data_IF_702637826508
#
_entry.id   IF_702637826508
#
_cell.length_a   1.000
_cell.length_b   1.000
_cell.length_c   1.000
_cell.angle_alpha   90.00
_cell.angle_beta   90.00
_cell.angle_gamma   90.00
#
_symmetry.space_group_name_H-M   'P 1'
#
loop_
_entity.id
_entity.type
_entity.pdbx_description
1 polymer ?
#
# COMPACT_ATOMS: atom_id res chain seq x y z
N UNK A 1 -9.76 12.83 -14.88
CA UNK A 1 -10.73 12.22 -15.14
C UNK A 1 -11.71 12.29 -16.60
N UNK A 2 -11.16 13.86 -17.33
CA UNK A 2 -12.19 13.91 -18.35
C UNK A 2 -12.81 13.62 -19.57
N UNK A 3 -11.60 12.07 -20.16
CA UNK A 3 -11.88 11.68 -21.20
C UNK A 3 -12.07 9.36 -21.01
N UNK A 4 -12.40 9.26 -19.88
CA UNK A 4 -12.68 7.95 -19.53
C UNK A 4 -13.57 8.09 -18.77
N UNK A 5 -13.65 9.05 -17.47
CA UNK A 5 -14.36 8.96 -16.37
C UNK A 5 -13.28 8.01 -15.35
N UNK A 6 -13.83 7.54 -14.47
CA UNK A 6 -13.71 6.57 -13.43
C UNK A 6 -13.57 5.24 -13.99
N UNK A 7 -14.36 4.93 -15.17
CA UNK A 7 -14.19 3.92 -15.71
C UNK A 7 -12.16 3.62 -16.61
N UNK A 8 -11.88 4.69 -16.57
CA UNK A 8 -10.28 4.45 -17.02
C UNK A 8 -9.08 3.97 -16.26
N UNK A 9 -9.78 3.91 -14.87
CA UNK A 9 -8.76 3.02 -14.15
C UNK A 9 -8.87 1.66 -14.10
N UNK A 10 -7.67 1.05 -14.08
CA UNK A 10 -7.74 -0.30 -14.19
C UNK A 10 -8.51 -1.25 -12.71
N UNK A 11 -8.09 -0.68 -11.47
CA UNK A 11 -8.26 -0.67 -10.50
C UNK A 11 -10.12 -1.30 -10.56
N UNK A 12 -11.09 -0.16 -11.41
CA UNK A 12 -12.59 -0.41 -11.18
C UNK A 12 -12.63 -2.16 -11.63
N UNK A 13 -11.76 -3.01 -12.11
CA UNK A 13 -11.80 -4.14 -12.27
C UNK A 13 -11.79 -5.16 -10.86
N UNK A 14 -11.81 -4.40 -10.47
CA UNK A 14 -11.23 -5.16 -8.64
C UNK A 14 -11.86 -4.31 -7.40
N UNK A 15 -12.66 -2.94 -7.64
CA UNK A 15 -13.49 -1.87 -6.70
C UNK A 15 -14.18 -1.75 -7.20
N UNK A 16 -15.38 -0.88 -6.62
CA UNK A 16 -16.43 0.01 -7.01
C UNK A 16 -16.23 0.97 -5.95
N UNK A 17 -16.55 2.18 -7.04
CA UNK A 17 -16.27 3.45 -6.21
C UNK A 17 -17.04 4.35 -6.55
N UNK A 18 -17.58 4.70 -4.86
CA UNK A 18 -19.22 5.60 -4.59
C UNK A 18 -18.54 7.30 -4.91
N UNK A 19 -19.55 8.25 -5.45
CA UNK A 19 -19.45 9.48 -5.80
C UNK A 19 -18.72 10.16 -4.47
N UNK A 20 -18.41 9.57 -3.34
CA UNK A 20 -18.12 10.24 -2.26
C UNK A 20 -16.45 10.25 -2.61
N UNK A 21 -15.68 9.27 -3.28
CA UNK A 21 -14.39 9.04 -3.49
C UNK A 21 -13.64 10.02 -4.55
N UNK A 22 -14.24 10.48 -5.51
CA UNK A 22 -14.48 10.86 -6.79
C UNK A 22 -13.73 12.41 -7.10
N UNK A 23 -13.72 13.00 -5.97
CA UNK A 23 -12.43 14.04 -5.57
C UNK A 23 -11.50 13.30 -5.31
N UNK A 24 -11.33 12.48 -4.67
CA UNK A 24 -9.79 11.87 -4.53
C UNK A 24 -9.49 11.87 -5.60
N UNK A 25 -9.96 10.64 -6.17
CA UNK A 25 -9.64 9.93 -7.87
C UNK A 25 -9.44 11.06 -8.57
N UNK A 26 -9.78 12.24 -8.37
CA UNK A 26 -9.89 13.01 -9.68
C UNK A 26 -8.47 13.90 -9.52
N UNK A 27 -8.22 13.76 -8.25
CA UNK A 27 -6.52 14.25 -8.01
C UNK A 27 -5.43 13.08 -8.09
N UNK A 28 -5.70 12.04 -8.59
CA UNK A 28 -4.76 10.89 -8.22
C UNK A 28 -4.12 10.44 -9.40
N UNK A 29 -2.66 9.74 -9.70
CA UNK A 29 -2.49 9.12 -10.59
C UNK A 29 -2.62 7.98 -10.11
N UNK A 30 -3.02 6.36 -10.61
CA UNK A 30 -3.45 5.15 -10.48
C UNK A 30 -2.01 4.53 -10.32
N UNK A 31 -1.30 3.60 -9.87
CA UNK A 31 0.07 2.78 -9.86
C UNK A 31 -0.40 1.75 -10.31
N UNK A 32 0.01 1.17 -11.46
CA UNK A 32 0.08 -0.07 -12.16
C UNK A 32 1.12 -1.26 -11.09
N UNK A 33 0.45 -2.47 -11.73
CA UNK A 33 1.76 -3.60 -11.46
C UNK A 33 2.82 -3.33 -11.12
N UNK A 34 3.43 -2.95 -10.29
CA UNK A 34 5.41 -2.88 -10.27
C UNK A 34 5.70 -4.81 -10.37
N UNK A 35 6.82 -4.90 -11.32
CA UNK A 35 7.53 -5.69 -11.47
C UNK A 35 8.36 -6.07 -11.11
N UNK A 36 9.57 -6.59 -10.37
CA UNK A 36 11.11 -6.70 -10.37
C UNK A 36 11.49 -8.36 -11.03
N UNK A 37 12.71 -7.85 -11.92
CA UNK A 37 13.22 -9.31 -12.23
C UNK A 37 13.70 -10.03 -11.92
N UNK A 38 13.55 -11.45 -11.78
CA UNK A 38 13.70 -12.70 -10.80
C UNK A 38 15.38 -12.29 -9.99
N UNK A 39 16.19 -12.07 -10.67
CA UNK A 39 17.38 -11.85 -10.74
C UNK A 39 17.79 -10.80 -9.88
N UNK A 40 16.92 -9.81 -9.51
CA UNK A 40 17.03 -8.39 -8.74
C UNK A 40 16.46 -8.41 -7.33
N UNK A 41 14.95 -9.41 -7.30
CA UNK A 41 13.84 -9.82 -6.16
C UNK A 41 14.66 -9.66 -4.78
N UNK A 42 15.70 -10.42 -4.86
CA UNK A 42 16.18 -10.34 -3.31
C UNK A 42 17.04 -8.94 -3.14
N UNK A 43 17.12 -8.35 -3.88
CA UNK A 43 17.74 -7.05 -3.97
C UNK A 43 17.17 -5.82 -3.18
N UNK A 44 17.78 -5.38 -2.10
CA UNK A 44 16.62 -4.12 -1.41
C UNK A 44 16.58 -2.98 -2.75
N UNK A 45 17.69 -2.28 -3.63
CA UNK A 45 18.00 -1.41 -4.04
C UNK A 45 16.87 -1.08 -5.02
N UNK A 46 15.71 -2.24 -6.11
CA UNK A 46 15.02 -2.42 -7.13
C UNK A 46 13.65 -1.53 -6.42
N UNK A 47 13.65 -2.18 -5.02
CA UNK A 47 12.00 -1.35 -4.64
C UNK A 47 12.42 0.15 -4.14
N UNK A 48 13.73 0.61 -3.92
CA UNK A 48 14.07 1.67 -3.09
C UNK A 48 14.05 2.43 -4.46
N UNK A 49 14.61 2.15 -5.41
CA UNK A 49 14.05 2.82 -7.07
C UNK A 49 12.34 3.21 -7.60
N UNK A 50 11.98 1.74 -7.26
CA UNK A 50 10.55 2.09 -7.26
C UNK A 50 9.97 2.95 -7.04
N UNK A 51 9.87 2.94 -5.73
CA UNK A 51 9.39 4.01 -4.50
C UNK A 51 9.91 5.53 -4.71
N UNK A 52 11.08 5.63 -5.35
CA UNK A 52 11.97 6.93 -5.66
C UNK A 52 11.21 7.10 -7.08
N UNK A 53 10.95 6.70 -8.17
CA UNK A 53 10.06 6.84 -9.40
C UNK A 53 8.62 7.12 -9.25
N UNK A 54 8.12 6.50 -8.27
CA UNK A 54 6.97 7.27 -8.20
C UNK A 54 7.01 8.40 -7.03
N UNK A 55 7.66 8.56 -6.35
CA UNK A 55 7.62 9.77 -5.93
C UNK A 55 8.00 10.94 -6.89
N UNK A 56 9.11 10.43 -7.35
CA UNK A 56 9.59 11.74 -8.70
C UNK A 56 7.99 11.63 -10.34
N UNK A 57 7.52 10.35 -10.48
CA UNK A 57 6.46 10.90 -11.58
C UNK A 57 5.32 12.09 -11.30
N UNK A 58 5.37 12.90 -10.24
CA UNK A 58 4.16 13.42 -10.07
C UNK A 58 5.21 14.87 -9.43
N UNK A 59 6.11 14.71 -9.45
CA UNK A 59 7.01 16.40 -10.10
C UNK A 59 6.72 17.67 -10.36
N UNK A 60 6.28 17.32 -11.93
CA UNK A 60 5.73 18.20 -12.54
C UNK A 60 3.93 18.31 -12.80
N UNK A 61 3.72 17.12 -12.08
CA UNK A 61 2.59 17.00 -11.59
C UNK A 61 1.95 17.42 -10.20
N UNK A 62 1.19 19.03 -10.63
CA UNK A 62 1.16 19.99 -9.51
C UNK A 62 -0.11 19.73 -8.91
N UNK A 63 -1.06 19.14 -9.36
CA UNK A 63 -2.42 18.88 -9.42
C UNK A 63 -2.39 17.67 -9.11
N UNK A 64 -2.12 17.04 -8.57
CA UNK A 64 -2.14 15.34 -7.84
C UNK A 64 -1.41 15.28 -6.53
N UNK A 65 -2.23 14.71 -5.99
CA UNK A 65 -2.42 14.87 -4.87
C UNK A 65 -2.34 13.58 -3.59
N UNK A 66 -2.35 12.67 -4.99
CA UNK A 66 -2.77 11.54 -4.17
C UNK A 66 -1.93 10.63 -5.34
N UNK A 67 -1.76 9.16 -5.11
CA UNK A 67 -1.29 7.80 -5.35
C UNK A 67 -2.04 6.78 -5.12
N UNK A 68 -2.96 6.27 -5.53
CA UNK A 68 -3.37 5.08 -5.27
C UNK A 68 -3.36 4.05 -6.36
N UNK A 69 -4.02 2.62 -5.36
CA UNK A 69 -3.38 1.24 -6.96
C UNK A 69 -3.45 0.21 -5.61
N UNK A 70 -4.01 -0.90 -6.21
CA UNK A 70 -3.70 -2.58 -6.13
C UNK A 70 -2.57 -2.67 -5.38
N UNK A 71 -1.94 -3.29 -4.27
CA UNK A 71 -0.63 -3.89 -3.74
C UNK A 71 -1.12 -5.34 -3.13
N UNK A 72 -0.37 -6.12 -3.72
CA UNK A 72 -0.92 -7.49 -3.68
C UNK A 72 -0.26 -8.30 -2.41
N UNK A 73 -0.93 -9.24 -1.94
CA UNK A 73 -0.54 -10.20 -0.97
C UNK A 73 -0.62 -11.32 -1.49
N UNK A 74 0.56 -12.09 -1.73
CA UNK A 74 0.82 -13.40 -1.94
C UNK A 74 -0.25 -14.27 -1.82
N UNK A 75 -1.00 -15.00 -2.13
CA UNK A 75 -1.95 -16.19 -2.28
C UNK A 75 -0.73 -17.79 -1.28
N UNK A 76 0.55 -17.08 -1.35
CA UNK A 76 1.71 -17.84 -1.01
C UNK A 76 1.90 -18.22 0.12
N UNK A 77 1.19 -16.92 1.04
CA UNK A 77 0.78 -17.08 2.10
C UNK A 77 -0.44 -17.74 2.42
N UNK A 78 -0.09 -18.90 3.51
CA UNK A 78 -1.55 -19.18 4.08
C UNK A 78 -2.90 -18.59 5.01
N UNK A 79 -3.89 -18.97 4.37
CA UNK A 79 -4.51 -18.48 5.09
C UNK A 79 -4.93 -17.23 6.50
N UNK A 80 -4.32 -17.88 7.37
CA UNK A 80 -4.08 -17.60 8.84
C UNK A 80 -3.26 -16.75 8.50
N UNK A 81 -1.78 -16.39 8.06
CA UNK A 81 -1.05 -15.27 8.24
C UNK A 81 -1.66 -13.96 7.32
N UNK A 82 -2.50 -14.24 5.85
CA UNK A 82 -2.78 -13.23 5.22
C UNK A 82 -4.18 -12.76 5.88
N UNK A 83 -4.51 -13.34 6.95
CA UNK A 83 -5.67 -13.02 7.90
C UNK A 83 -5.29 -11.89 9.38
N UNK A 84 -3.85 -12.30 9.67
CA UNK A 84 -3.18 -11.50 10.47
C UNK A 84 -2.61 -10.27 9.99
N UNK A 85 -2.14 -10.67 8.86
CA UNK A 85 -1.43 -9.07 7.83
C UNK A 85 -2.34 -8.58 7.78
N UNK A 86 -3.70 -9.12 7.21
CA UNK A 86 -4.87 -7.73 6.68
C UNK A 86 -5.53 -6.99 8.37
N UNK A 87 -5.48 -7.98 9.08
CA UNK A 87 -6.11 -7.72 10.77
C UNK A 87 -4.70 -6.18 11.07
N UNK A 88 -3.54 -6.86 11.13
CA UNK A 88 -2.78 -5.67 11.63
C UNK A 88 -3.23 -3.97 10.46
N UNK A 89 -3.43 -4.48 8.91
CA UNK A 89 -3.22 -3.20 8.55
C UNK A 89 -5.01 -2.38 8.21
N UNK A 90 -5.81 -3.31 8.71
CA UNK A 90 -6.98 -2.38 9.04
C UNK A 90 -6.97 -1.44 10.00
N UNK A 91 -6.30 -2.45 11.53
CA UNK A 91 -6.62 -1.92 12.53
C UNK A 91 -5.44 -0.42 12.48
N UNK A 92 -4.11 -0.30 11.81
CA UNK A 92 -3.40 0.84 11.98
C UNK A 92 -3.37 1.60 10.53
N UNK A 93 -3.42 1.33 9.24
CA UNK A 93 -2.96 1.41 8.40
C UNK A 93 -4.36 1.76 7.59
N UNK A 94 -5.46 1.94 7.86
CA UNK A 94 -6.57 2.22 7.37
C UNK A 94 -7.04 3.46 6.77
N UNK A 95 -7.73 3.45 5.80
CA UNK A 95 -8.33 5.05 5.83
C UNK A 95 -10.47 4.66 5.78
N UNK A 96 -10.70 5.06 7.02
CA UNK A 96 -11.96 4.20 7.77
C UNK A 96 -13.23 5.46 6.38
N UNK A 97 -12.59 6.46 6.36
CA UNK A 97 -13.37 7.80 5.76
C UNK A 97 -14.22 7.01 4.16
N UNK A 98 -13.08 6.75 3.51
CA UNK A 98 -13.01 5.98 2.58
C UNK A 98 -13.61 4.30 2.28
N UNK A 99 -13.71 4.03 3.68
CA UNK A 99 -13.54 2.47 3.47
C UNK A 99 -15.37 1.96 2.68
N UNK A 100 -16.19 3.08 3.23
CA UNK A 100 -17.68 2.84 2.71
C UNK A 100 -17.89 3.31 0.72
N UNK A 101 -17.19 4.00 0.38
CA UNK A 101 -16.68 4.65 -0.76
C UNK A 101 -15.95 3.40 -1.58
N UNK A 102 -15.79 2.60 -1.21
CA UNK A 102 -14.84 1.43 -1.91
C UNK A 102 -15.56 0.38 -2.06
N UNK A 103 -15.87 -0.57 -2.65
CA UNK A 103 -16.74 -1.58 -2.49
C UNK A 103 -15.57 -2.89 -3.05
N UNK A 104 -14.78 -3.77 -2.86
CA UNK A 104 -14.42 -4.65 -3.22
C UNK A 104 -15.28 -5.49 -4.21
N UNK A 105 -15.42 -6.26 -5.43
CA UNK A 105 -16.01 -7.60 -5.67
C UNK A 105 -16.11 -8.75 -5.60
N UNK A 106 -14.69 -8.99 -4.93
CA UNK A 106 -14.43 -10.18 -4.01
C UNK A 106 -14.09 -9.93 -2.36
N UNK A 107 -14.85 -9.74 -1.09
CA UNK A 107 -14.25 -9.02 -0.75
C UNK A 107 -13.26 -10.02 0.24
N UNK A 108 -12.17 -9.85 0.81
CA UNK A 108 -11.62 -10.91 1.13
C UNK A 108 -11.98 -11.00 3.09
N UNK A 109 -12.03 -12.21 2.81
CA UNK A 109 -13.07 -12.71 4.55
C UNK A 109 -11.91 -13.48 5.54
N UNK A 110 -11.42 -12.89 6.39
CA UNK A 110 -10.20 -13.52 7.30
C UNK A 110 -10.74 -14.80 8.05
N UNK A 111 -9.49 -15.78 7.93
CA UNK A 111 -9.95 -17.12 8.75
C UNK A 111 -8.53 -16.74 9.95
N UNK A 112 -9.23 -17.07 11.23
CA UNK A 112 -7.76 -17.42 12.22
C UNK A 112 -8.33 -18.39 13.14
N UNK A 113 -8.46 -19.52 12.61
CA UNK A 113 -9.18 -21.20 12.94
C UNK A 113 -10.31 -20.26 14.20
N UNK A 114 -9.76 -21.46 15.38
CA UNK A 114 -10.60 -21.40 16.40
C UNK A 114 -9.70 -20.22 17.25
N UNK A 115 -8.43 -19.25 17.18
CA UNK A 115 -7.67 -18.40 17.68
C UNK A 115 -8.53 -16.95 18.25
N UNK A 116 -8.51 -16.64 19.14
CA UNK A 116 -8.56 -15.16 19.86
C UNK A 116 -7.94 -14.27 19.04
N UNK A 117 -7.76 -13.41 18.29
CA UNK A 117 -7.38 -12.75 17.75
C UNK A 117 -6.56 -11.45 18.43
N UNK A 118 -7.37 -11.09 18.86
CA UNK A 118 -7.31 -10.33 20.25
C UNK A 118 -5.83 -10.91 21.28
N UNK A 119 -6.26 -11.91 21.46
CA UNK A 119 -5.10 -12.36 22.56
C UNK A 119 -3.96 -13.15 21.64
N UNK A 120 -3.89 -13.45 20.56
CA UNK A 120 -2.67 -13.51 19.30
C UNK A 120 -2.25 -12.50 19.00
N UNK A 121 -2.77 -10.93 19.11
CA UNK A 121 -2.03 -10.01 18.59
C UNK A 121 -1.77 -8.86 19.11
N UNK A 122 -1.77 -9.35 21.32
CA UNK A 122 -2.00 -8.41 22.02
C UNK A 122 -0.57 -8.03 22.47
N UNK A 123 -0.62 -6.81 22.27
CA UNK A 123 0.83 -6.01 22.63
C UNK A 123 2.05 -6.46 21.34
N UNK A 124 1.51 -6.85 20.31
CA UNK A 124 2.45 -7.56 19.52
C UNK A 124 2.44 -6.64 17.61
N UNK A 125 1.23 -5.64 17.88
CA UNK A 125 1.14 -4.41 16.73
C UNK A 125 1.16 -3.33 16.88
N UNK A 126 2.30 -2.57 18.01
CA UNK A 126 2.48 -1.18 18.46
C UNK A 126 3.34 -0.74 16.98
N UNK A 127 4.03 -1.43 16.35
CA UNK A 127 4.95 -1.13 15.45
C UNK A 127 5.20 -2.16 14.64
N UNK A 128 5.35 -1.65 13.13
CA UNK A 128 5.37 -2.80 11.86
C UNK A 128 7.03 -3.66 11.91
N UNK A 129 7.85 -2.70 12.31
CA UNK A 129 8.99 -4.20 13.06
C UNK A 129 8.59 -4.89 13.78
N UNK A 130 7.87 -4.67 14.96
CA UNK A 130 7.42 -5.43 16.36
C UNK A 130 6.49 -6.56 16.11
N UNK A 131 5.05 -6.42 14.87
CA UNK A 131 4.16 -6.97 14.32
C UNK A 131 5.22 -7.89 13.02
N UNK A 132 6.51 -7.64 12.57
CA UNK A 132 7.03 -7.92 10.99
C UNK A 132 7.71 -9.23 11.94
N UNK A 133 8.33 -8.87 13.17
CA UNK A 133 9.08 -10.07 13.94
C UNK A 133 8.66 -10.83 14.35
N UNK A 134 6.94 -10.52 15.25
CA UNK A 134 6.04 -11.84 15.65
C UNK A 134 5.99 -12.32 14.97
N UNK A 135 4.93 -12.23 13.29
CA UNK A 135 4.95 -13.16 12.50
C UNK A 135 6.09 -13.93 12.06
N UNK A 136 7.10 -13.18 12.16
CA UNK A 136 8.55 -14.36 11.47
C UNK A 136 8.68 -15.68 12.59
N UNK A 137 8.51 -14.92 14.45
CA UNK A 137 8.93 -15.80 14.79
C UNK A 137 7.54 -16.98 15.05
N UNK A 138 6.42 -16.76 15.06
CA UNK A 138 5.30 -17.42 14.95
C UNK A 138 5.11 -18.37 13.95
N UNK A 139 6.14 -18.14 12.43
CA UNK A 139 5.68 -18.82 11.36
C UNK A 139 7.18 -19.85 11.61
N UNK A 140 8.14 -20.22 12.17
CA UNK A 140 9.18 -20.46 12.37
C UNK A 140 10.69 -19.95 11.20
N UNK A 141 10.17 -18.31 11.07
CA UNK A 141 10.92 -17.35 10.36
C UNK A 141 10.59 -18.36 8.32
N UNK A 142 9.16 -18.54 8.34
CA UNK A 142 8.84 -18.70 7.35
C UNK A 142 8.22 -17.90 6.60
N UNK A 143 7.12 -16.70 7.29
CA UNK A 143 6.72 -15.72 6.85
C UNK A 143 7.05 -14.40 7.77
N UNK A 144 7.12 -13.18 6.59
CA UNK A 144 7.36 -12.03 7.44
C UNK A 144 6.25 -10.74 6.15
N UNK A 145 6.19 -9.59 6.81
CA UNK A 145 5.27 -8.61 6.22
C UNK A 145 5.83 -8.50 4.47
N UNK A 146 5.02 -8.96 3.83
CA UNK A 146 5.35 -8.78 2.09
C UNK A 146 6.58 -7.45 2.26
N UNK A 147 7.45 -7.39 1.24
CA UNK A 147 8.33 -6.35 1.41
C UNK A 147 8.12 -4.95 1.19
N UNK A 148 7.16 -5.25 -0.61
CA UNK A 148 6.37 -4.59 -1.09
C UNK A 148 5.40 -3.35 0.09
N UNK A 149 4.60 -4.49 0.67
CA UNK A 149 3.65 -3.61 1.55
C UNK A 149 4.27 -2.75 2.82
N UNK A 150 5.45 -3.32 3.48
CA UNK A 150 6.27 -2.78 4.28
C UNK A 150 6.73 -1.72 3.63
N UNK A 151 7.23 -1.23 2.60
CA UNK A 151 7.57 -0.15 1.70
C UNK A 151 6.56 1.25 1.68
N UNK A 152 5.14 0.78 1.51
CA UNK A 152 4.41 1.72 0.90
C UNK A 152 4.23 1.88 3.11
N UNK A 153 3.95 1.54 3.67
CA UNK A 153 3.66 1.67 5.44
C UNK A 153 4.55 2.84 5.56
N UNK A 154 5.93 2.46 5.25
CA UNK A 154 6.99 3.81 5.74
C UNK A 154 6.57 4.84 5.23
N UNK A 155 6.41 5.13 3.96
CA UNK A 155 5.92 6.24 2.90
C UNK A 155 4.37 6.81 3.42
N UNK A 156 4.05 6.15 4.82
CA UNK A 156 2.84 6.27 5.28
C UNK A 156 1.70 6.54 4.74
N UNK A 157 1.99 5.46 3.54
CA UNK A 157 0.48 5.21 2.19
C UNK A 157 -0.92 4.11 3.36
N UNK A 158 -1.96 4.41 3.45
CA UNK A 158 -3.00 3.79 4.01
C UNK A 158 -3.93 2.95 2.90
N UNK A 159 -4.47 2.12 3.24
CA UNK A 159 -5.44 0.84 2.80
C UNK A 159 -6.77 0.99 2.39
N UNK A 160 -7.61 1.32 1.25
CA UNK A 160 -9.00 1.62 2.17
C UNK A 160 -9.43 0.06 1.71
N UNK A 161 -9.36 -0.80 0.89
CA UNK A 161 -10.16 -2.24 1.16
C UNK A 161 -9.28 -3.68 0.52
N UNK A 162 -9.80 -4.22 0.30
CA UNK A 162 -9.40 -5.92 -0.04
C UNK A 162 -9.63 -6.60 -1.24
N UNK A 163 -9.47 -6.67 -1.72
CA UNK A 163 -10.01 -7.74 -2.91
C UNK A 163 -9.51 -9.00 -3.03
N UNK A 164 -10.09 -10.17 -3.36
CA UNK A 164 -8.97 -11.38 -3.84
C UNK A 164 -9.19 -11.18 -5.21
N UNK A 165 -8.23 -11.49 -5.89
CA UNK A 165 -7.86 -11.33 -7.29
C UNK A 165 -7.95 -12.95 -7.65
N UNK A 166 -8.69 -13.65 -8.54
CA UNK A 166 -8.69 -14.86 -8.99
C UNK A 166 -7.93 -15.15 -9.95
N UNK A 167 -8.19 -14.00 -11.13
CA UNK A 167 -7.36 -14.05 -12.12
C UNK A 167 -5.28 -13.44 -11.67
N UNK A 168 -5.24 -12.93 -10.31
CA UNK A 168 -4.05 -13.14 -10.29
C UNK A 168 -3.42 -14.02 -9.07
N UNK A 169 -4.11 -15.07 -9.12
CA UNK A 169 -3.44 -16.63 -8.29
C UNK A 169 -3.94 -16.49 -6.81
N UNK A 170 -5.12 -16.08 -7.11
CA UNK A 170 -5.77 -15.51 -5.69
C UNK A 170 -5.32 -14.82 -4.82
N UNK A 171 -4.72 -13.90 -4.90
CA UNK A 171 -3.88 -12.87 -4.18
C UNK A 171 -4.95 -11.98 -3.46
N UNK A 172 -4.37 -11.61 -2.41
CA UNK A 172 -5.28 -10.19 -1.88
C UNK A 172 -4.91 -8.61 -2.43
N UNK A 173 -5.58 -8.30 -3.25
CA UNK A 173 -5.14 -6.62 -3.25
C UNK A 173 -6.05 -5.88 -2.12
N UNK A 174 -4.92 -5.36 -1.73
CA UNK A 174 -5.10 -3.98 -1.04
C UNK A 174 -5.22 -2.76 -1.89
N UNK A 175 -6.38 -2.08 -1.88
CA UNK A 175 -6.24 -0.42 -2.56
C UNK A 175 -5.91 0.47 -1.37
N UNK A 176 -4.18 0.25 -1.90
CA UNK A 176 -3.39 1.97 -1.31
C UNK A 176 -3.76 3.10 -1.74
N UNK A 177 -4.28 3.84 -0.94
CA UNK A 177 -3.69 5.46 -1.04
C UNK A 177 -3.00 6.07 -0.56
N UNK A 178 -2.01 6.95 -1.50
CA UNK A 178 -0.99 7.90 -0.42
C UNK A 178 -0.88 9.13 -1.04
N UNK A 179 -1.81 10.04 0.01
CA UNK A 179 -1.57 11.36 0.00
C UNK A 179 -0.25 11.93 0.34
N UNK A 180 0.10 12.58 -0.58
CA UNK A 180 1.42 13.19 -0.84
C UNK A 180 1.87 13.98 0.20
N UNK A 181 1.07 14.81 0.84
CA UNK A 181 1.42 15.62 1.91
C UNK A 181 1.54 14.70 3.44
N UNK A 182 0.98 13.92 3.24
CA UNK A 182 1.90 13.03 4.20
C UNK A 182 2.75 12.02 4.38
N UNK A 183 3.78 11.80 3.70
CA UNK A 183 4.80 11.59 3.45
C UNK A 183 6.05 12.04 4.65
N UNK A 184 7.37 11.00 5.25
CA UNK A 184 7.12 11.07 6.12
C UNK A 184 8.58 12.07 6.03
N UNK A 185 9.10 13.42 6.59
CA UNK A 185 9.91 14.40 5.78
C UNK A 185 11.25 13.27 5.93
N UNK A 186 11.33 11.91 6.54
CA UNK A 186 12.20 11.56 6.64
C UNK A 186 12.46 10.78 5.69
N UNK A 187 11.41 10.03 4.96
CA UNK A 187 11.55 8.79 3.57
C UNK A 187 12.05 9.94 2.92
N UNK A 188 11.13 11.04 2.65
CA UNK A 188 11.47 12.12 1.55
C UNK A 188 12.95 12.62 1.44
N UNK A 189 13.65 12.91 2.16
CA UNK A 189 14.66 13.06 2.34
C UNK A 189 15.84 12.06 2.11
N UNK A 190 15.95 10.39 2.58
CA UNK A 190 16.06 9.51 2.85
C UNK A 190 16.09 9.26 1.01
N UNK A 191 15.26 9.28 0.05
CA UNK A 191 15.07 9.19 -0.92
C UNK A 191 15.43 10.23 -2.25
N UNK A 192 15.50 11.54 -1.59
CA UNK A 192 15.93 12.51 -2.41
C UNK A 192 17.48 12.47 -2.13
N UNK A 193 18.13 11.64 -1.21
CA UNK A 193 19.29 11.89 -1.42
C UNK A 193 20.39 11.66 -2.41
N UNK A 194 21.32 12.33 -2.76
CA UNK A 194 21.89 12.18 -4.65
C UNK A 194 20.88 12.67 -5.36
N UNK A 195 20.11 13.74 -5.41
CA UNK A 195 19.13 14.08 -6.18
C UNK A 195 19.64 16.11 -6.83
N UNK A 196 20.12 16.36 -7.67
CA UNK A 196 20.53 17.31 -8.11
C UNK A 196 19.48 18.32 -7.89
N UNK A 197 18.21 18.35 -8.00
CA UNK A 197 17.13 18.76 -7.58
C UNK A 197 15.92 18.73 -6.36
N UNK A 198 16.73 18.91 -5.31
CA UNK A 198 16.45 17.96 -4.07
C UNK A 198 15.54 19.39 -3.52
N UNK A 199 15.31 20.84 -3.68
CA UNK A 199 14.90 21.63 -3.56
C UNK A 199 13.83 21.51 -4.11
N UNK A 200 13.23 21.21 -5.17
CA UNK A 200 12.21 21.06 -5.81
C UNK A 200 11.08 19.49 -5.16
N UNK A 201 12.40 18.48 -5.27
CA UNK A 201 11.59 17.54 -4.15
C UNK A 201 11.18 17.94 -3.00
N UNK A 202 11.61 18.32 -2.05
CA UNK A 202 10.95 19.15 -0.99
C UNK A 202 10.18 20.05 -0.64
N UNK A 203 9.92 20.67 -1.63
CA UNK A 203 8.69 21.92 -2.47
C UNK A 203 7.52 21.07 -2.43
N UNK A 204 7.51 20.11 -3.25
CA UNK A 204 6.33 19.47 -3.46
C UNK A 204 5.71 18.18 -2.66
N UNK A 205 6.70 17.86 -1.43
CA UNK A 205 6.01 16.82 -0.63
C UNK A 205 5.90 18.13 0.68
N UNK A 206 5.89 19.73 0.65
CA UNK A 206 5.51 20.29 1.53
C UNK A 206 6.54 20.72 2.58
N UNK A 207 7.78 20.24 2.34
CA UNK A 207 9.18 20.22 3.38
C UNK A 207 9.50 21.41 2.91
N UNK A 208 9.56 22.60 4.16
CA UNK A 208 10.42 23.77 3.72
C UNK A 208 11.90 22.77 4.41
N UNK A 209 12.87 23.97 3.28
CA UNK A 209 14.43 23.98 3.80
C UNK A 209 14.65 24.48 5.10
#
# INVERSE_FOLDING_TARGET
MPKYGIKGFYSQTLFNYEEGIHNVLSKSIELGRSFVSLEYQKEPLPLVLLIKGLLYSVLNHKDVEYLFGPVSISSWYPMFYRSMIIHYLKAHHSVKDLESQVRPFNPFVPDFNRVSIDDLLRNKMESIEKFDRYMMRLSDNQFRLPTLVKKYLKINAKIINYNVDPDFNYCVDGLVLLDLKQVPKQEILALSKDEKNQAQVLARFGIES
#
